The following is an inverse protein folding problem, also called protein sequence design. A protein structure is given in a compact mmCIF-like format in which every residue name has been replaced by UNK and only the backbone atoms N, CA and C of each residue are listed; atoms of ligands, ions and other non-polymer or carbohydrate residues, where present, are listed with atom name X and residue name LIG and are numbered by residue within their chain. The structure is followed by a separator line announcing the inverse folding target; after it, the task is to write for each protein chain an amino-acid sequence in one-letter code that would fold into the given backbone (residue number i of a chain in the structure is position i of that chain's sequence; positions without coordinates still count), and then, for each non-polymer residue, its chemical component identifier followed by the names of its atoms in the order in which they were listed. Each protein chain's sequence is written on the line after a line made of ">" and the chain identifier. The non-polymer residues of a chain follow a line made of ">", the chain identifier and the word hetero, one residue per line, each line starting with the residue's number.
data_IF_302267597038
#
_entry.id   IF_302267597038
#
_cell.length_a   1.000
_cell.length_b   1.000
_cell.length_c   1.000
_cell.angle_alpha   90.00
_cell.angle_beta   90.00
_cell.angle_gamma   90.00
#
_symmetry.space_group_name_H-M   'P 1'
#
loop_
_entity.id
_entity.type
_entity.pdbx_description
1 polymer ?
#
# COMPACT_ATOMS: atom_id res chain seq x y z
N UNK A 1 -44.82 -65.97 11.96
CA UNK A 1 -43.96 -64.70 12.57
C UNK A 1 -42.81 -64.34 11.18
N UNK A 2 -43.10 -63.08 10.96
CA UNK A 2 -42.23 -62.85 9.61
C UNK A 2 -41.36 -62.02 10.18
N UNK A 3 -40.00 -61.63 9.96
CA UNK A 3 -38.96 -61.01 10.03
C UNK A 3 -38.57 -60.16 9.21
N UNK A 4 -39.46 -59.02 10.20
CA UNK A 4 -38.60 -57.65 8.99
C UNK A 4 -37.28 -57.14 8.66
N UNK A 5 -36.37 -57.39 7.61
CA UNK A 5 -34.63 -56.62 7.49
C UNK A 5 -34.70 -55.44 7.39
N UNK A 6 -34.53 -54.85 8.66
CA UNK A 6 -34.34 -53.22 7.81
C UNK A 6 -32.84 -52.96 7.55
N UNK A 7 -32.58 -52.53 6.30
CA UNK A 7 -31.43 -52.02 5.72
C UNK A 7 -31.19 -50.64 5.98
N UNK A 8 -30.19 -50.78 7.04
CA UNK A 8 -29.87 -48.94 7.24
C UNK A 8 -28.82 -48.64 5.92
N UNK A 9 -29.14 -47.72 4.89
CA UNK A 9 -28.55 -47.21 4.05
C UNK A 9 -27.52 -46.14 4.86
N UNK A 10 -25.99 -46.35 4.77
CA UNK A 10 -25.38 -45.12 5.14
C UNK A 10 -25.08 -44.65 3.79
N UNK A 11 -25.55 -43.10 3.87
CA UNK A 11 -25.08 -42.06 3.17
C UNK A 11 -24.11 -41.30 3.96
N UNK A 12 -22.77 -41.95 2.94
CA UNK A 12 -21.47 -41.47 3.14
C UNK A 12 -21.63 -39.91 2.36
N UNK A 13 -21.92 -38.53 2.98
CA UNK A 13 -21.48 -37.29 2.78
C UNK A 13 -19.74 -37.32 2.45
N UNK A 14 -19.42 -37.73 0.99
CA UNK A 14 -18.48 -37.23 0.41
C UNK A 14 -18.14 -35.78 0.23
N UNK A 15 -17.78 -34.46 1.55
CA UNK A 15 -17.47 -33.21 1.00
C UNK A 15 -16.27 -33.26 0.30
N UNK A 16 -16.69 -33.24 -0.95
CA UNK A 16 -15.91 -32.59 -1.92
C UNK A 16 -15.21 -31.22 -1.29
N UNK A 17 -13.97 -31.12 -1.21
CA UNK A 17 -12.87 -30.25 -0.53
C UNK A 17 -13.35 -29.39 -2.27
N UNK A 18 -13.70 -28.74 -2.34
CA UNK A 18 -13.94 -27.26 -3.42
C UNK A 18 -12.35 -26.82 -3.20
N UNK A 19 -11.40 -27.23 -3.85
CA UNK A 19 -10.31 -26.51 -4.05
C UNK A 19 -10.67 -24.99 -4.34
N UNK A 20 -10.67 -23.74 -3.60
CA UNK A 20 -10.91 -22.87 -4.17
C UNK A 20 -9.58 -22.24 -5.60
N UNK A 21 -10.24 -21.85 -6.41
CA UNK A 21 -9.29 -21.22 -7.24
C UNK A 21 -8.34 -20.18 -6.82
N UNK A 22 -7.26 -20.48 -6.67
CA UNK A 22 -6.30 -19.65 -6.17
C UNK A 22 -5.10 -19.40 -7.56
N UNK A 23 -6.19 -18.17 -8.21
CA UNK A 23 -6.36 -17.26 -9.32
C UNK A 23 -6.44 -15.92 -8.93
N UNK A 24 -4.75 -14.99 -9.05
CA UNK A 24 -5.26 -13.90 -8.68
C UNK A 24 -4.81 -12.96 -10.13
N UNK A 25 -5.11 -11.75 -10.59
CA UNK A 25 -3.88 -10.73 -11.57
C UNK A 25 -3.58 -9.78 -10.57
N UNK A 26 -2.33 -9.40 -10.91
CA UNK A 26 -1.37 -8.28 -9.95
C UNK A 26 -1.01 -7.54 -11.20
N UNK A 27 -1.35 -5.88 -11.10
CA UNK A 27 -0.71 -4.89 -11.66
C UNK A 27 0.92 -4.60 -10.94
N UNK A 28 1.95 -4.47 -11.12
CA UNK A 28 3.13 -3.88 -10.39
C UNK A 28 3.75 -2.56 -11.05
N UNK A 29 3.58 -1.63 -10.14
CA UNK A 29 4.34 -0.47 -10.72
C UNK A 29 5.83 -0.79 -10.10
N UNK A 30 6.69 0.00 -10.96
CA UNK A 30 8.17 -0.33 -11.06
C UNK A 30 9.80 1.29 -11.01
N UNK A 31 10.41 0.94 -10.63
CA UNK A 31 11.59 1.88 -11.00
C UNK A 31 11.72 1.48 -12.29
N UNK A 32 11.67 2.70 -13.51
CA UNK A 32 12.52 2.12 -14.71
C UNK A 32 13.81 3.19 -15.33
N UNK A 33 14.54 3.89 -14.21
CA UNK A 33 15.59 4.80 -14.05
C UNK A 33 16.61 3.84 -13.33
N UNK A 34 16.46 2.64 -12.99
CA UNK A 34 17.27 2.04 -13.26
C UNK A 34 17.99 0.54 -14.56
N UNK A 35 16.90 1.02 -15.31
CA UNK A 35 17.30 -0.10 -16.71
C UNK A 35 16.84 -1.15 -16.98
N UNK A 36 16.43 -1.57 -15.52
CA UNK A 36 16.23 -3.12 -15.23
C UNK A 36 14.19 -3.07 -15.59
N UNK A 37 13.04 -2.37 -16.11
CA UNK A 37 12.44 -2.29 -15.94
C UNK A 37 11.50 -1.54 -17.19
N UNK A 38 10.71 -1.62 -17.79
CA UNK A 38 9.94 -0.95 -18.53
C UNK A 38 8.37 -0.15 -18.63
N UNK A 39 8.21 -0.14 -16.94
CA UNK A 39 7.09 0.13 -16.68
C UNK A 39 6.35 -0.32 -15.91
N UNK A 40 4.92 -0.70 -16.19
CA UNK A 40 3.68 -0.90 -14.92
C UNK A 40 3.31 -2.52 -16.23
N UNK A 41 3.64 -3.49 -15.08
CA UNK A 41 3.39 -4.94 -15.67
C UNK A 41 1.75 -5.04 -14.41
N UNK A 42 1.25 -6.43 -15.54
CA UNK A 42 0.16 -6.78 -15.56
C UNK A 42 0.43 -8.69 -15.45
N UNK A 43 0.16 -9.22 -14.33
CA UNK A 43 0.98 -10.80 -14.22
C UNK A 43 -0.67 -11.55 -14.32
N UNK A 44 -1.54 -12.59 -14.31
CA UNK A 44 -1.90 -13.88 -14.35
C UNK A 44 -1.03 -14.66 -13.31
N UNK A 45 -2.17 -15.13 -11.71
CA UNK A 45 -1.19 -15.74 -11.21
C UNK A 45 -1.93 -17.54 -11.07
N UNK A 46 -1.37 -18.20 -10.86
CA UNK A 46 -2.05 -19.46 -10.94
C UNK A 46 -1.20 -20.27 -9.08
N UNK A 47 -1.48 -20.01 -7.94
CA UNK A 47 -1.10 -20.33 -7.04
C UNK A 47 -0.99 -22.08 -6.89
N UNK A 48 -1.68 -22.53 -7.52
CA UNK A 48 -2.23 -24.19 -7.21
C UNK A 48 -0.73 -24.75 -8.59
N UNK A 49 -0.42 -24.15 -9.30
CA UNK A 49 0.17 -24.81 -10.32
C UNK A 49 1.50 -23.95 -10.35
N UNK A 50 1.83 -22.99 -9.48
CA UNK A 50 2.93 -22.02 -9.77
C UNK A 50 3.33 -21.56 -10.65
N UNK A 51 2.00 -20.70 -11.49
CA UNK A 51 2.31 -20.10 -13.28
C UNK A 51 2.52 -19.00 -12.53
N UNK A 52 3.33 -17.74 -13.38
CA UNK A 52 2.96 -16.67 -13.28
C UNK A 52 2.99 -16.12 -14.45
N UNK A 53 2.24 -15.53 -15.65
CA UNK A 53 2.11 -15.33 -16.44
C UNK A 53 2.04 -13.12 -16.92
N UNK A 54 3.10 -13.25 -17.40
CA UNK A 54 3.11 -11.79 -17.94
C UNK A 54 1.86 -11.35 -19.42
N UNK A 55 0.83 -10.92 -18.46
CA UNK A 55 -0.03 -10.24 -19.68
C UNK A 55 0.09 -9.28 -20.81
N UNK A 56 0.90 -8.01 -20.01
CA UNK A 56 0.51 -6.86 -20.82
C UNK A 56 2.27 -6.10 -19.43
N UNK A 57 2.59 -5.67 -20.54
CA UNK A 57 3.76 -4.11 -20.04
C UNK A 57 3.16 -2.70 -20.52
N UNK A 58 3.30 -1.71 -19.74
CA UNK A 58 2.57 -0.47 -19.73
C UNK A 58 3.94 0.38 -19.96
N UNK A 59 4.35 0.91 -21.11
CA UNK A 59 5.41 1.55 -21.48
C UNK A 59 5.60 3.08 -21.06
N UNK A 60 6.26 3.61 -21.41
CA UNK A 60 6.63 5.34 -21.87
C UNK A 60 6.01 5.81 -20.37
N UNK A 61 5.99 5.77 -18.67
CA UNK A 61 5.66 6.20 -18.27
C UNK A 61 7.43 6.21 -16.97
N UNK A 62 7.47 7.30 -16.99
CA UNK A 62 8.85 7.13 -15.98
C UNK A 62 8.89 7.19 -14.16
N UNK A 63 9.42 5.62 -13.80
CA UNK A 63 9.00 5.90 -12.32
C UNK A 63 7.68 5.25 -11.92
N UNK A 64 6.75 4.81 -12.53
CA UNK A 64 5.36 4.46 -11.95
C UNK A 64 5.70 3.87 -10.72
N UNK A 65 6.16 4.18 -9.69
CA UNK A 65 6.43 3.89 -8.10
C UNK A 65 5.54 3.52 -7.54
N UNK A 66 4.34 4.50 -7.83
CA UNK A 66 2.67 3.64 -7.08
C UNK A 66 1.55 3.77 -7.97
N UNK A 67 1.09 2.94 -7.49
CA UNK A 67 -0.14 2.64 -8.20
C UNK A 67 -1.50 3.02 -7.34
N UNK A 68 -2.31 3.44 -8.13
CA UNK A 68 -4.12 3.52 -7.63
C UNK A 68 -4.85 2.77 -8.51
N UNK A 69 -5.57 2.13 -7.86
CA UNK A 69 -6.76 1.56 -8.56
C UNK A 69 -8.42 2.11 -8.48
N UNK A 70 -8.73 2.56 -9.36
CA UNK A 70 -10.31 3.00 -8.82
C UNK A 70 -11.32 2.13 -8.72
N UNK A 71 -12.46 2.52 -7.65
CA UNK A 71 -13.16 1.73 -7.09
C UNK A 71 -14.05 0.79 -8.17
N UNK A 72 -14.06 1.44 -9.31
CA UNK A 72 -15.47 0.36 -10.35
C UNK A 72 -14.10 -0.32 -11.20
N UNK A 73 -12.55 -0.88 -10.42
CA UNK A 73 -12.06 -1.25 -11.45
C UNK A 73 -11.63 -0.97 -12.78
N UNK A 74 -12.28 0.70 -13.42
CA UNK A 74 -12.25 1.02 -14.64
C UNK A 74 -11.13 1.90 -15.05
N UNK A 75 -10.36 2.34 -13.78
CA UNK A 75 -9.08 3.23 -14.59
C UNK A 75 -7.94 3.16 -13.42
N UNK A 76 -7.03 2.93 -13.78
CA UNK A 76 -5.94 3.17 -13.20
C UNK A 76 -5.02 4.22 -13.00
N UNK A 77 -4.39 5.03 -11.84
CA UNK A 77 -3.34 6.38 -11.81
C UNK A 77 -2.17 5.70 -11.18
N UNK A 78 -0.90 6.27 -11.91
CA UNK A 78 0.08 5.98 -11.34
C UNK A 78 1.08 7.09 -11.42
N UNK A 79 2.38 7.63 -10.51
CA UNK A 79 2.77 8.55 -10.40
C UNK A 79 3.79 8.32 -11.51
N UNK A 80 4.77 9.98 -11.63
CA UNK A 80 6.04 9.58 -12.45
C UNK A 80 6.90 10.42 -11.75
N UNK A 81 7.51 9.22 -10.44
CA UNK A 81 8.29 9.91 -9.91
C UNK A 81 9.74 10.15 -10.22
N UNK A 82 9.89 11.07 -10.74
CA UNK A 82 10.80 12.12 -11.13
C UNK A 82 10.85 13.80 -10.30
N UNK A 83 12.12 13.96 -10.92
CA UNK A 83 12.53 15.52 -10.41
C UNK A 83 12.03 15.95 -11.54
N UNK A 84 12.73 15.57 -13.27
CA UNK A 84 12.07 16.12 -14.29
C UNK A 84 10.56 15.29 -14.66
N UNK A 85 9.57 16.37 -15.33
CA UNK A 85 8.70 15.84 -15.14
C UNK A 85 7.96 14.89 -14.12
N UNK A 86 7.81 15.57 -13.20
CA UNK A 86 6.78 14.78 -12.10
C UNK A 86 5.23 14.97 -12.32
N UNK A 87 4.72 14.21 -12.72
CA UNK A 87 3.43 13.90 -12.47
C UNK A 87 2.47 12.57 -12.28
N UNK A 88 1.00 12.78 -12.60
CA UNK A 88 -0.17 11.80 -12.15
C UNK A 88 -0.35 11.65 -13.67
N UNK A 89 -0.47 10.29 -13.75
CA UNK A 89 -0.77 9.60 -14.91
C UNK A 89 -2.35 8.78 -14.64
N UNK A 90 -3.29 8.96 -15.93
CA UNK A 90 -4.82 8.05 -15.66
C UNK A 90 -4.74 7.33 -17.45
N UNK A 91 -4.97 6.22 -16.59
CA UNK A 91 -5.45 4.87 -17.62
C UNK A 91 -6.70 4.21 -18.01
N UNK A 92 -7.07 4.10 -18.99
CA UNK A 92 -8.23 3.18 -19.07
C UNK A 92 -7.84 1.45 -18.67
N UNK A 93 -8.35 0.66 -18.40
CA UNK A 93 -7.69 -0.25 -17.85
C UNK A 93 -8.77 -1.78 -17.85
N UNK A 94 -8.07 -2.48 -19.06
CA UNK A 94 -8.94 -3.49 -18.99
C UNK A 94 -8.41 -5.08 -18.48
N UNK A 95 -9.18 -5.38 -17.45
CA UNK A 95 -9.44 -6.54 -16.69
C UNK A 95 -9.16 -7.71 -16.97
N UNK A 96 -9.70 -8.20 -18.22
CA UNK A 96 -9.22 -9.00 -18.75
C UNK A 96 -7.80 -9.20 -19.01
N UNK A 97 -7.12 -8.34 -19.97
CA UNK A 97 -6.20 -8.51 -20.80
C UNK A 97 -5.40 -8.36 -19.75
N UNK A 98 -5.70 -7.24 -18.48
CA UNK A 98 -4.10 -6.33 -17.88
C UNK A 98 -3.73 -5.28 -18.40
N UNK A 99 -4.27 -4.79 -19.50
CA UNK A 99 -3.78 -3.86 -20.31
C UNK A 99 -4.49 -2.17 -19.83
N UNK A 100 -3.20 -1.33 -20.02
CA UNK A 100 -3.64 0.43 -19.49
C UNK A 100 -3.52 0.44 -20.73
N UNK A 101 -4.24 2.15 -21.42
CA UNK A 101 -4.29 2.40 -22.03
C UNK A 101 -4.11 4.03 -21.56
N UNK A 102 -3.24 4.75 -21.81
CA UNK A 102 -2.90 6.27 -21.38
C UNK A 102 -4.18 6.99 -21.62
N UNK A 103 -4.97 7.72 -20.98
CA UNK A 103 -6.23 8.93 -20.72
C UNK A 103 -5.23 10.70 -21.48
N UNK A 104 -4.56 10.37 -20.15
CA UNK A 104 -3.65 11.75 -20.00
C UNK A 104 -2.55 11.55 -18.97
N UNK A 105 -1.67 12.87 -18.91
CA UNK A 105 -0.81 12.89 -17.58
C UNK A 105 -0.66 14.43 -17.63
N UNK A 106 -1.00 14.95 -16.12
CA UNK A 106 -0.85 16.30 -15.54
C UNK A 106 0.48 16.57 -14.65
N UNK A 107 0.93 17.14 -14.96
CA UNK A 107 2.31 17.88 -14.27
C UNK A 107 1.48 17.86 -12.64
N UNK A 108 2.39 17.53 -11.31
CA UNK A 108 1.97 17.57 -10.21
C UNK A 108 1.81 18.98 -9.54
N UNK A 109 3.16 20.24 -10.69
CA UNK A 109 3.69 21.19 -9.73
C UNK A 109 4.80 21.44 -8.39
N UNK A 110 5.01 19.97 -8.42
CA UNK A 110 5.55 19.80 -7.73
C UNK A 110 6.47 18.30 -7.82
N UNK A 111 7.96 18.40 -7.05
CA UNK A 111 8.45 17.27 -7.57
C UNK A 111 8.49 15.84 -6.50
N UNK A 112 9.17 14.90 -7.51
CA UNK A 112 9.16 13.43 -6.80
C UNK A 112 7.71 12.80 -6.41
N UNK A 113 6.56 12.76 -6.87
CA UNK A 113 5.44 12.42 -6.53
C UNK A 113 5.77 10.73 -6.54
N UNK A 114 5.76 10.09 -5.00
CA UNK A 114 5.98 8.90 -4.25
C UNK A 114 4.80 7.91 -4.07
N UNK A 115 3.65 8.48 -4.00
CA UNK A 115 2.43 8.08 -3.94
C UNK A 115 1.61 8.23 -4.21
N UNK A 116 0.52 7.72 -4.93
CA UNK A 116 -0.87 8.34 -5.96
C UNK A 116 -2.63 7.56 -4.61
N UNK A 117 -3.21 8.47 -4.56
CA UNK A 117 -4.54 7.64 -3.77
C UNK A 117 -5.75 8.04 -4.50
N UNK A 118 -6.81 7.44 -5.00
CA UNK A 118 -7.88 7.84 -6.15
C UNK A 118 -9.00 8.13 -5.16
N UNK A 119 -9.92 9.05 -5.02
CA UNK A 119 -11.44 8.69 -4.13
C UNK A 119 -12.09 8.96 -5.33
N UNK A 120 -13.55 8.78 -5.52
CA UNK A 120 -14.75 8.72 -6.51
C UNK A 120 -14.10 10.21 -7.06
N UNK A 121 -14.46 11.14 -6.53
CA UNK A 121 -13.80 12.81 -7.56
C UNK A 121 -12.95 13.07 -7.60
N UNK A 122 -11.60 12.59 -6.80
CA UNK A 122 -10.26 13.05 -6.66
C UNK A 122 -9.09 12.16 -7.03
N UNK A 123 -7.98 12.87 -7.37
CA UNK A 123 -6.80 11.94 -7.56
C UNK A 123 -5.98 12.84 -6.61
N UNK A 124 -5.09 11.98 -5.91
CA UNK A 124 -4.31 12.78 -4.65
C UNK A 124 -2.56 12.25 -4.88
N UNK A 125 -1.94 12.92 -4.81
CA UNK A 125 -0.25 12.90 -4.95
C UNK A 125 0.28 13.17 -3.89
N UNK A 126 1.47 12.96 -3.36
CA UNK A 126 2.49 12.76 -2.17
C UNK A 126 3.03 13.53 -3.15
N UNK A 127 4.29 14.48 -3.40
CA UNK A 127 5.44 14.60 -3.47
C UNK A 127 6.28 15.02 -2.47
N UNK A 128 7.15 13.50 -2.50
CA UNK A 128 7.96 13.98 -1.53
C UNK A 128 9.43 14.53 -1.86
N UNK A 129 9.87 14.98 -3.11
CA UNK A 129 11.24 15.55 -3.38
C UNK A 129 10.26 17.00 -2.87
N UNK A 130 9.36 17.78 -3.44
CA UNK A 130 9.06 18.60 -3.23
C UNK A 130 8.19 19.33 -1.70
N UNK A 131 7.80 17.92 -0.90
CA UNK A 131 7.53 18.47 0.33
C UNK A 131 6.36 18.79 -0.08
N UNK A 132 5.24 18.17 -0.94
CA UNK A 132 3.38 18.98 -0.75
C UNK A 132 3.14 17.84 -1.23
N UNK A 133 1.49 18.30 -1.24
CA UNK A 133 0.60 17.20 -2.14
C UNK A 133 -0.12 18.10 -2.74
N UNK A 134 -0.55 17.52 -4.17
CA UNK A 134 -1.18 17.90 -5.48
C UNK A 134 -2.32 17.07 -5.12
N UNK A 135 -3.25 17.76 -5.81
CA UNK A 135 -4.54 17.47 -5.59
C UNK A 135 -5.24 17.86 -7.21
N UNK A 136 -6.09 16.94 -7.73
CA UNK A 136 -6.67 16.42 -8.99
C UNK A 136 -8.13 16.28 -8.89
N UNK A 137 -8.79 16.93 -10.11
CA UNK A 137 -10.71 15.98 -10.52
C UNK A 137 -10.22 14.74 -11.24
N UNK A 138 -10.86 14.17 -10.72
CA UNK A 138 -11.45 13.17 -11.53
C UNK A 138 -12.55 12.69 -12.63
N UNK A 139 -12.48 12.97 -13.87
CA UNK A 139 -13.47 13.46 -14.77
C UNK A 139 -14.35 11.95 -14.97
N UNK A 140 -15.41 11.85 -15.37
CA UNK A 140 -16.44 10.41 -15.64
C UNK A 140 -15.36 9.65 -16.58
N UNK A 141 -14.72 9.97 -17.58
CA UNK A 141 -13.93 8.99 -18.72
C UNK A 141 -12.43 8.49 -17.56
N UNK A 142 -12.04 9.49 -16.48
CA UNK A 142 -10.94 8.98 -15.77
C UNK A 142 -9.88 9.47 -15.73
N UNK A 143 -10.12 10.55 -16.98
CA UNK A 143 -8.88 11.95 -16.95
C UNK A 143 -8.61 12.53 -16.01
N UNK A 144 -7.70 13.01 -15.53
CA UNK A 144 -7.46 14.00 -14.92
C UNK A 144 -7.88 15.65 -15.18
N UNK A 145 -8.16 16.59 -14.47
CA UNK A 145 -8.20 17.96 -14.87
C UNK A 145 -6.62 18.12 -14.30
N UNK A 146 -6.51 19.86 -14.58
CA UNK A 146 -5.60 20.55 -14.26
C UNK A 146 -5.56 20.27 -12.66
N UNK A 147 -4.18 21.08 -12.46
CA UNK A 147 -4.01 20.03 -10.64
C UNK A 147 -5.65 21.53 -10.21
N UNK A 148 -6.19 21.64 -9.15
CA UNK A 148 -6.94 21.97 -8.32
C UNK A 148 -6.17 22.90 -6.99
N UNK A 149 -5.60 22.17 -6.38
CA UNK A 149 -4.96 22.62 -5.61
C UNK A 149 -3.17 21.87 -5.30
N UNK A 150 -2.52 22.37 -4.38
CA UNK A 150 -0.99 22.24 -4.05
C UNK A 150 -1.06 22.72 -3.02
N UNK A 151 -0.38 22.15 -1.70
CA UNK A 151 -0.94 22.51 -0.37
C UNK A 151 0.76 22.32 -0.07
N UNK A 152 1.82 23.19 -0.03
CA UNK A 152 3.03 22.64 0.54
C UNK A 152 3.06 22.81 1.92
N UNK A 153 3.94 22.01 2.46
CA UNK A 153 4.33 21.62 3.80
C UNK A 153 5.69 22.59 4.23
N UNK A 154 5.77 23.17 5.74
CA UNK A 154 6.20 23.85 5.99
C UNK A 154 7.60 22.84 7.37
N UNK A 155 8.47 23.25 7.64
CA UNK A 155 9.07 22.28 8.25
C UNK A 155 10.37 21.77 8.28
N UNK A 156 10.63 21.26 9.33
CA UNK A 156 11.91 20.26 9.27
C UNK A 156 11.82 19.17 11.01
N UNK A 157 12.96 18.71 10.56
CA UNK A 157 12.95 17.25 12.36
C UNK A 157 14.38 17.38 12.93
N UNK A 158 14.70 16.31 13.62
CA UNK A 158 16.17 16.40 14.01
C UNK A 158 17.01 15.57 13.31
N UNK A 159 16.72 15.12 12.27
CA UNK A 159 17.00 13.86 11.52
C UNK A 159 18.10 15.23 10.01
N UNK A 160 19.05 15.73 10.68
CA UNK A 160 19.50 16.86 8.87
C UNK A 160 19.83 16.26 8.21
N UNK A 161 19.88 14.65 7.83
CA UNK A 161 20.05 13.93 6.25
C UNK A 161 18.69 13.72 5.80
N UNK A 162 17.85 13.84 6.88
CA UNK A 162 16.26 12.98 5.92
C UNK A 162 15.18 14.35 7.04
N UNK A 163 15.57 14.92 7.16
CA UNK A 163 14.18 15.75 7.67
C UNK A 163 14.95 17.14 7.84
N UNK A 164 15.66 18.02 7.16
CA UNK A 164 16.19 19.68 6.65
C UNK A 164 15.02 19.73 6.18
N UNK A 165 13.63 19.57 5.26
CA UNK A 165 12.84 19.89 4.68
C UNK A 165 11.82 19.16 4.64
N UNK A 166 9.71 19.27 4.40
CA UNK A 166 9.17 18.30 4.62
C UNK A 166 8.68 17.30 3.41
N UNK A 167 9.02 16.26 3.30
CA UNK A 167 9.06 15.17 2.72
C UNK A 167 7.84 14.44 2.77
N UNK A 168 6.40 15.05 1.82
CA UNK A 168 5.09 14.07 1.63
C UNK A 168 5.22 12.84 1.32
N UNK A 169 4.94 11.52 1.99
CA UNK A 169 5.51 10.23 1.78
C UNK A 169 3.91 9.61 1.81
N UNK A 170 2.78 9.84 2.11
CA UNK A 170 1.29 9.07 1.50
C UNK A 170 0.43 10.21 1.75
N UNK A 171 -0.34 10.29 0.89
CA UNK A 171 -1.88 10.99 1.03
C UNK A 171 -3.48 9.99 1.12
N UNK A 172 -3.66 9.69 2.12
CA UNK A 172 -4.78 8.87 1.96
C UNK A 172 -6.20 9.51 2.24
N UNK A 173 -7.56 8.94 1.86
CA UNK A 173 -8.77 9.41 2.17
C UNK A 173 -8.94 8.27 3.66
N UNK A 174 -9.97 8.96 4.26
CA UNK A 174 -10.63 8.59 5.49
C UNK A 174 -11.71 7.20 4.53
N UNK A 175 -12.04 6.32 5.89
CA UNK A 175 -13.15 5.57 5.05
C UNK A 175 -14.43 6.14 5.14
N UNK A 176 -14.71 6.75 5.93
CA UNK A 176 -16.20 8.02 5.88
C UNK A 176 -15.68 9.31 4.41
N UNK A 177 -14.68 9.40 4.07
CA UNK A 177 -14.66 10.07 2.98
C UNK A 177 -14.73 11.84 3.20
N UNK A 178 -14.95 11.60 4.68
CA UNK A 178 -14.73 13.20 5.00
C UNK A 178 -13.41 14.14 5.67
N UNK A 179 -12.18 12.95 5.82
CA UNK A 179 -10.78 13.38 5.83
C UNK A 179 -9.69 12.45 4.73
N UNK A 180 -8.87 14.20 4.57
CA UNK A 180 -7.87 13.20 4.06
C UNK A 180 -6.64 13.15 5.03
N UNK A 181 -5.56 12.12 5.09
CA UNK A 181 -4.61 12.35 6.09
C UNK A 181 -3.29 12.72 5.30
N UNK A 182 -2.84 12.77 5.53
CA UNK A 182 -1.02 13.15 4.74
C UNK A 182 -0.24 13.03 6.05
N UNK A 183 1.19 12.11 5.93
CA UNK A 183 1.97 11.65 6.12
C UNK A 183 3.44 12.24 5.89
N UNK A 184 3.92 13.59 6.48
CA UNK A 184 5.52 13.79 6.76
C UNK A 184 6.19 13.38 7.19
N UNK A 185 7.50 13.28 6.21
CA UNK A 185 8.84 12.43 6.84
C UNK A 185 9.43 13.25 7.35
N UNK A 186 9.62 14.20 7.06
CA UNK A 186 10.43 15.38 6.99
C UNK A 186 10.33 16.16 8.05
N UNK A 187 9.06 16.18 8.05
CA UNK A 187 8.66 17.47 9.70
C UNK A 187 7.83 16.53 10.60
N UNK A 188 8.23 14.95 10.75
CA UNK A 188 7.61 14.06 11.81
C UNK A 188 5.75 14.87 12.14
N UNK A 189 4.75 14.85 11.06
CA UNK A 189 3.70 15.25 10.71
C UNK A 189 2.76 14.42 10.56
N UNK A 190 1.26 14.13 11.28
CA UNK A 190 0.30 13.73 10.71
C UNK A 190 -0.61 14.40 9.87
N UNK A 191 -0.89 15.24 9.33
CA UNK A 191 -1.68 16.69 8.81
C UNK A 191 -2.96 15.59 8.52
N UNK A 192 -4.24 15.94 9.17
CA UNK A 192 -5.84 15.76 8.60
C UNK A 192 -6.51 16.77 8.21
N UNK A 193 -7.22 16.70 7.20
CA UNK A 193 -7.53 18.13 6.16
C UNK A 193 -9.10 17.31 6.17
N UNK A 194 -10.28 18.22 6.35
CA UNK A 194 -11.39 18.67 5.89
C UNK A 194 -11.59 18.12 4.10
N UNK A 195 -12.00 17.34 3.98
CA UNK A 195 -12.31 16.88 2.60
C UNK A 195 -13.56 17.47 1.61
N UNK A 196 -13.79 18.38 1.04
CA UNK A 196 -14.59 18.89 0.15
C UNK A 196 -14.89 18.54 -1.27
N UNK A 197 -15.04 17.12 -2.08
CA UNK A 197 -14.91 16.73 -3.15
C UNK A 197 -15.20 16.89 -4.25
N UNK A 198 -16.34 18.26 -4.18
CA UNK A 198 -16.71 19.44 -5.23
C UNK A 198 -16.82 20.13 -5.46
N UNK A 199 -15.37 20.61 -4.40
CA UNK A 199 -14.67 22.00 -4.74
C UNK A 199 -13.87 21.99 -5.79
N UNK A 200 -13.62 23.08 -6.53
CA UNK A 200 -13.00 23.92 -7.30
C UNK A 200 -11.51 23.66 -7.45
N UNK A 201 -11.25 24.52 -5.95
CA UNK A 201 -10.02 25.03 -5.59
C UNK A 201 -9.62 24.80 -4.08
N UNK A 202 -10.55 24.73 -3.16
CA UNK A 202 -10.16 24.34 -1.75
C UNK A 202 -11.03 22.70 -1.41
N UNK A 203 -10.19 21.84 -2.20
CA UNK A 203 -10.51 20.42 -2.05
C UNK A 203 -10.08 20.34 -0.18
N UNK A 204 -8.61 20.67 -0.31
CA UNK A 204 -8.48 20.00 1.24
C UNK A 204 -8.22 21.56 1.81
N UNK A 205 -8.48 21.61 2.96
CA UNK A 205 -8.60 22.70 4.67
C UNK A 205 -8.06 22.11 5.53
N UNK A 206 -7.06 22.47 5.98
CA UNK A 206 -6.17 22.01 6.86
C UNK A 206 -7.28 22.05 8.41
N UNK A 207 -7.09 20.56 9.26
CA UNK A 207 -7.84 20.36 9.94
C UNK A 207 -7.63 20.22 11.15
N UNK A 208 -6.49 19.37 11.49
CA UNK A 208 -5.21 19.09 12.66
C UNK A 208 -4.05 18.45 12.42
N UNK A 209 -3.35 18.41 13.07
CA UNK A 209 -1.91 18.01 12.74
C UNK A 209 -1.43 17.66 14.02
N UNK A 210 -1.26 15.81 14.39
CA UNK A 210 -0.38 15.30 14.95
C UNK A 210 0.89 15.37 14.70
N UNK A 211 2.05 15.82 15.38
CA UNK A 211 3.42 15.71 15.98
C UNK A 211 3.55 14.65 16.44
N UNK A 212 4.20 13.30 15.80
CA UNK A 212 5.25 12.37 15.94
C UNK A 212 6.34 12.51 16.47
N UNK A 213 7.16 11.41 17.50
CA UNK A 213 8.23 11.65 18.05
C UNK A 213 9.23 11.90 16.91
N UNK A 214 10.11 13.23 17.16
CA UNK A 214 11.07 13.70 16.96
C UNK A 214 11.98 12.36 16.23
N UNK A 215 12.35 12.40 14.91
CA UNK A 215 13.28 11.70 14.15
C UNK A 215 12.55 10.50 14.00
N UNK A 216 11.25 10.17 13.95
CA UNK A 216 10.47 8.92 13.64
C UNK A 216 10.27 8.43 12.04
N UNK A 217 9.99 9.57 11.20
CA UNK A 217 9.66 9.78 9.91
C UNK A 217 8.34 8.98 9.54
N UNK A 218 7.06 9.76 10.13
CA UNK A 218 6.01 8.62 9.51
C UNK A 218 5.74 8.59 7.98
N UNK A 219 5.45 7.18 7.77
CA UNK A 219 5.50 6.86 5.98
C UNK A 219 4.28 6.67 5.79
N UNK A 220 3.81 5.31 5.57
CA UNK A 220 2.52 4.40 5.02
C UNK A 220 1.99 4.51 6.73
N UNK A 221 0.49 4.31 5.90
CA UNK A 221 -0.51 4.13 7.59
C UNK A 221 -1.68 3.48 6.90
N UNK A 222 -2.11 2.52 7.44
CA UNK A 222 -3.32 2.19 7.35
C UNK A 222 -4.78 1.92 7.92
N UNK A 223 -5.81 2.52 7.55
CA UNK A 223 -7.12 2.70 8.45
C UNK A 223 -7.57 1.20 8.80
N UNK A 224 -8.01 1.20 10.12
CA UNK A 224 -9.26 -0.15 10.51
C UNK A 224 -10.39 0.34 9.33
N UNK A 225 -11.40 -0.52 9.17
CA UNK A 225 -12.23 -0.58 7.96
C UNK A 225 -13.81 0.56 8.82
N UNK A 226 -13.47 0.36 10.28
CA UNK A 226 -14.87 1.68 10.81
C UNK A 226 -13.90 2.71 10.56
N UNK A 227 -12.74 3.02 10.74
CA UNK A 227 -12.25 4.28 10.26
C UNK A 227 -11.78 5.21 11.92
N UNK A 228 -11.71 3.77 12.91
CA UNK A 228 -11.72 5.07 14.20
C UNK A 228 -9.98 4.74 14.37
N UNK A 229 -9.48 3.83 13.62
CA UNK A 229 -8.06 3.74 13.99
C UNK A 229 -7.34 3.98 12.73
N UNK A 230 -6.04 3.98 13.12
CA UNK A 230 -4.93 4.74 12.32
C UNK A 230 -3.85 3.40 12.37
N UNK A 231 -2.73 2.80 11.49
CA UNK A 231 -1.66 2.30 12.26
C UNK A 231 -0.55 3.01 11.24
N UNK A 232 0.35 3.49 12.08
CA UNK A 232 0.97 4.03 10.80
C UNK A 232 2.54 3.45 11.39
N UNK A 233 2.92 3.65 10.04
CA UNK A 233 4.77 2.58 10.32
C UNK A 233 5.80 3.99 9.86
N UNK A 234 6.96 4.28 10.83
CA UNK A 234 7.54 5.15 10.94
C UNK A 234 9.04 4.52 10.49
N UNK A 235 9.47 5.27 9.31
CA UNK A 235 10.45 4.62 8.43
C UNK A 235 12.34 4.77 8.99
N UNK A 236 12.34 6.26 9.88
CA UNK A 236 13.78 6.43 10.31
C UNK A 236 13.52 5.53 11.46
N UNK A 237 12.85 5.74 12.52
CA UNK A 237 12.94 4.53 13.64
C UNK A 237 12.34 3.27 13.77
N UNK A 238 11.99 2.77 12.84
CA UNK A 238 11.56 1.24 13.03
C UNK A 238 10.35 0.99 13.38
N UNK A 239 9.05 1.82 13.94
CA UNK A 239 8.30 1.67 14.72
C UNK A 239 6.87 2.05 13.91
N UNK A 240 5.76 1.35 14.77
CA UNK A 240 4.79 1.37 14.78
C UNK A 240 3.72 1.93 15.60
N UNK A 241 3.04 3.30 15.21
CA UNK A 241 2.21 4.18 15.80
C UNK A 241 0.22 3.65 15.98
N UNK A 242 0.07 3.08 16.61
CA UNK A 242 -1.68 2.85 16.38
C UNK A 242 -2.44 4.08 17.21
N UNK A 243 -2.69 4.87 16.49
CA UNK A 243 -4.01 6.40 16.56
C UNK A 243 -5.03 5.55 16.57
N UNK A 244 -5.54 6.41 17.38
CA UNK A 244 -7.30 6.76 17.30
C UNK A 244 -7.89 7.57 16.32
N UNK A 245 -8.49 7.69 15.61
CA UNK A 245 -9.09 8.76 15.10
C UNK A 245 -11.13 9.17 15.05
N UNK A 246 -11.18 10.14 15.87
CA UNK A 246 -12.31 10.72 16.46
C UNK A 246 -12.66 11.88 15.63
N UNK A 247 -13.78 11.90 15.15
CA UNK A 247 -14.12 13.41 14.31
C UNK A 247 -12.95 13.98 13.92
N UNK A 248 -12.05 13.38 12.81
CA UNK A 248 -10.62 14.37 11.98
C UNK A 248 -9.84 14.40 13.07
N UNK A 249 -9.51 14.14 14.64
CA UNK A 249 -8.97 14.42 15.81
C UNK A 249 -8.00 13.30 15.63
N UNK A 250 -7.13 12.94 15.46
CA UNK A 250 -5.76 11.59 15.85
C UNK A 250 -5.25 11.97 17.20
N UNK A 251 -5.40 10.97 17.65
CA UNK A 251 -4.51 10.82 19.46
C UNK A 251 -3.77 10.04 19.47
N UNK A 252 -2.34 9.43 19.84
CA UNK A 252 -1.53 8.35 20.11
C UNK A 252 -2.44 7.15 21.23
N UNK A 253 -2.28 5.93 20.95
CA UNK A 253 -2.99 5.13 21.70
C UNK A 253 -1.83 4.09 22.23
N UNK A 254 -0.84 3.84 21.39
CA UNK A 254 0.39 2.41 21.62
C UNK A 254 1.32 3.29 20.37
N UNK A 255 2.52 2.46 21.13
CA UNK A 255 3.69 2.47 19.83
C UNK A 255 4.47 1.26 20.19
N UNK A 256 4.69 0.37 19.40
CA UNK A 256 5.51 -0.85 19.30
C UNK A 256 6.86 -0.73 18.16
N UNK A 257 8.24 -1.62 18.52
CA UNK A 257 9.11 -1.53 17.47
C UNK A 257 8.96 -2.53 16.49
N UNK A 258 9.11 -2.24 15.30
CA UNK A 258 9.43 -3.27 14.14
C UNK A 258 10.81 -4.51 14.25
N UNK A 259 11.78 -3.99 15.37
CA UNK A 259 12.86 -4.47 15.55
C UNK A 259 12.87 -4.93 16.58
N UNK A 260 13.29 -6.39 16.36
CA UNK A 260 13.55 -7.15 17.87
C UNK A 260 15.09 -7.39 18.17
N UNK A 261 15.93 -7.04 16.76
CA UNK A 261 17.45 -6.95 17.01
C UNK A 261 18.40 -5.47 17.37
N UNK A 262 19.27 -5.39 18.04
CA UNK A 262 19.82 -4.67 18.42
C UNK A 262 20.87 -4.18 16.67
N UNK A 263 21.57 -3.14 16.64
CA UNK A 263 21.96 -2.43 15.43
C UNK A 263 21.67 -2.39 14.33
N UNK A 264 20.54 -2.58 13.84
CA UNK A 264 19.58 -2.68 12.43
C UNK A 264 19.44 -0.99 11.93
N UNK A 265 20.12 -0.85 10.74
CA UNK A 265 19.71 0.38 10.28
C UNK A 265 18.19 0.30 9.29
N UNK A 266 17.08 0.80 10.23
CA UNK A 266 15.71 1.19 9.94
C UNK A 266 15.39 1.78 8.86
N UNK A 267 14.64 1.38 7.72
CA UNK A 267 13.96 1.71 6.98
C UNK A 267 12.62 1.50 6.71
N UNK A 268 11.94 1.54 7.20
CA UNK A 268 10.64 1.00 7.43
C UNK A 268 9.49 1.20 6.23
N UNK A 269 9.10 0.59 5.57
CA UNK A 269 8.15 1.35 3.97
C UNK A 269 6.71 0.40 4.22
N UNK A 270 6.15 -0.23 4.58
CA UNK A 270 5.00 -0.21 4.12
C UNK A 270 4.27 -1.45 4.78
N UNK A 271 2.28 -1.35 5.36
CA UNK A 271 1.80 -1.55 6.25
C UNK A 271 0.58 -1.55 6.25
N UNK A 272 -0.17 -3.39 6.19
CA UNK A 272 -0.98 -3.39 5.90
C UNK A 272 -1.67 -4.37 6.86
N UNK A 273 -3.02 -4.26 7.38
CA UNK A 273 -4.32 -5.35 7.58
C UNK A 273 -4.53 -6.30 6.84
N UNK A 274 -4.32 -7.45 7.35
CA UNK A 274 -5.10 -8.62 7.03
C UNK A 274 -7.36 -8.43 7.06
N UNK A 275 -7.58 -9.10 5.64
CA UNK A 275 -8.95 -8.44 5.51
C UNK A 275 -9.86 -8.79 6.97
N UNK A 276 -9.51 -9.65 7.49
CA UNK A 276 -10.64 -9.83 9.05
C UNK A 276 -9.83 -8.88 10.37
N UNK A 277 -8.61 -8.16 9.69
CA UNK A 277 -8.37 -6.78 10.78
C UNK A 277 -7.46 -7.08 12.38
N UNK A 278 -7.74 -8.95 11.88
CA UNK A 278 -6.90 -9.39 13.55
C UNK A 278 -5.18 -9.22 13.15
N UNK A 279 -4.71 -8.98 12.14
CA UNK A 279 -3.48 -9.08 11.87
C UNK A 279 -2.56 -7.95 11.03
N UNK A 280 -1.83 -7.28 11.89
CA UNK A 280 -1.36 -6.22 10.94
C UNK A 280 0.41 -6.99 10.85
N UNK A 281 0.70 -6.23 9.33
CA UNK A 281 2.20 -6.82 8.63
C UNK A 281 2.75 -5.21 8.40
N UNK A 282 4.16 -4.99 9.15
CA UNK A 282 4.47 -4.06 8.13
C UNK A 282 5.92 -4.09 7.87
N UNK A 283 7.07 -4.26 6.81
CA UNK A 283 8.17 -4.16 6.15
C UNK A 283 9.13 -3.24 6.09
N UNK A 284 10.70 -3.76 6.79
CA UNK A 284 11.65 -3.09 7.00
C UNK A 284 12.86 -3.40 6.01
N UNK A 285 13.50 -2.08 5.30
CA UNK A 285 14.50 -2.48 4.72
C UNK A 285 15.67 -2.14 5.45
N UNK A 286 16.74 -1.38 4.81
CA UNK A 286 17.66 -0.97 4.92
C UNK A 286 18.70 -2.47 5.78
N UNK A 287 18.96 -2.21 6.98
CA UNK A 287 19.73 -3.95 7.26
C UNK A 287 18.64 -5.08 7.74
N UNK A 288 17.62 -4.68 7.83
CA UNK A 288 16.72 -5.36 8.57
C UNK A 288 16.28 -6.27 6.98
N UNK A 289 15.64 -6.18 5.71
CA UNK A 289 15.09 -6.68 5.30
C UNK A 289 14.21 -8.28 5.61
N UNK A 290 13.18 -7.62 6.04
CA UNK A 290 12.06 -8.59 7.21
C UNK A 290 10.64 -8.06 6.58
N UNK A 291 10.00 -8.69 6.89
CA UNK A 291 8.72 -8.35 7.28
C UNK A 291 8.14 -8.66 8.60
N UNK A 292 7.24 -8.09 9.62
CA UNK A 292 6.89 -8.32 11.14
C UNK A 292 5.61 -8.51 11.10
N UNK A 293 4.87 -9.82 11.93
CA UNK A 293 3.59 -9.66 11.86
C UNK A 293 3.31 -9.90 13.44
N UNK A 294 2.15 -9.01 13.71
CA UNK A 294 1.38 -8.45 14.92
C UNK A 294 -0.01 -8.93 14.94
N UNK A 295 -0.44 -9.86 15.74
CA UNK A 295 -1.53 -9.72 16.22
C UNK A 295 -2.31 -8.49 16.74
N UNK A 296 -3.55 -8.07 16.23
CA UNK A 296 -4.44 -6.64 16.70
C UNK A 296 -5.45 -7.44 17.24
N UNK A 297 -5.46 -7.14 18.63
CA UNK A 297 -6.23 -7.36 19.48
C UNK A 297 -7.66 -6.17 19.39
N UNK A 298 -8.82 -6.48 20.16
CA UNK A 298 -10.45 -5.75 20.45
C UNK A 298 -9.85 -4.31 20.39
N UNK A 299 -9.17 -4.06 21.34
CA UNK A 299 -8.36 -2.22 21.18
C UNK A 299 -7.71 -1.88 20.57
N UNK A 300 -7.02 -2.46 19.21
CA UNK A 300 -6.11 -2.08 18.01
C UNK A 300 -4.80 -2.39 18.61
N UNK A 301 -4.43 -2.55 20.06
CA UNK A 301 -3.12 -3.17 20.59
C UNK A 301 -2.30 -3.91 19.67
N UNK A 302 -1.24 -3.82 19.14
CA UNK A 302 -0.39 -4.96 18.51
C UNK A 302 0.57 -5.58 19.33
N UNK A 303 0.18 -6.94 18.90
CA UNK A 303 0.98 -7.98 19.83
C UNK A 303 2.47 -8.41 18.86
N UNK A 304 3.70 -8.90 18.83
CA UNK A 304 4.70 -9.20 18.14
C UNK A 304 3.92 -10.57 18.04
N UNK A 305 4.39 -11.01 16.63
CA UNK A 305 4.09 -12.69 16.26
C UNK A 305 5.60 -13.25 15.71
N UNK A 306 5.96 -12.46 14.44
CA UNK A 306 6.88 -13.10 13.98
C UNK A 306 7.60 -12.35 13.25
N UNK A 307 9.09 -12.40 12.88
CA UNK A 307 9.82 -11.55 12.30
C UNK A 307 10.28 -12.34 10.82
N UNK A 308 10.42 -12.38 9.90
CA UNK A 308 11.02 -13.15 8.96
C UNK A 308 11.28 -12.30 7.93
N UNK A 309 12.63 -12.97 7.37
CA UNK A 309 13.31 -12.29 6.34
C UNK A 309 12.69 -12.51 4.82
N UNK A 310 13.24 -11.27 4.43
CA UNK A 310 11.65 -11.62 2.95
C UNK A 310 12.86 -11.73 1.65
N UNK A 311 13.27 -12.47 1.54
CA UNK A 311 14.15 -13.51 0.71
C UNK A 311 14.97 -12.23 0.01
N UNK A 312 15.08 -11.12 -0.37
CA UNK A 312 15.26 -10.17 -0.74
C UNK A 312 15.65 -8.88 -0.45
N UNK A 313 16.55 -7.74 -0.93
CA UNK A 313 16.82 -6.40 -0.70
C UNK A 313 15.80 -5.45 -0.87
N UNK A 314 15.71 -4.61 -0.39
CA UNK A 314 14.58 -3.53 0.21
C UNK A 314 13.64 -3.79 -0.34
N UNK A 315 12.50 -4.35 0.45
CA UNK A 315 11.35 -5.16 0.83
C UNK A 315 10.40 -3.85 1.27
N UNK A 316 10.06 -2.53 -0.23
CA UNK A 316 9.50 -1.45 -0.25
C UNK A 316 7.94 -1.22 0.08
N UNK A 317 7.36 -2.52 -0.47
CA UNK A 317 6.11 -3.00 -0.56
C UNK A 317 5.87 -4.16 -0.61
N UNK A 318 4.46 -4.57 -0.30
CA UNK A 318 3.61 -5.69 -0.23
C UNK A 318 2.42 -5.66 -0.41
N UNK A 319 2.08 -6.70 -0.90
CA UNK A 319 0.35 -6.91 -0.96
C UNK A 319 -0.42 -8.17 -0.53
N UNK A 320 -1.29 -8.16 0.10
CA UNK A 320 -2.09 -9.49 0.51
C UNK A 320 -3.26 -9.91 -0.40
N UNK A 321 -3.04 -11.03 -0.43
CA UNK A 321 -4.09 -11.54 -2.18
C UNK A 321 -5.41 -11.59 -1.25
N UNK A 322 -6.55 -11.10 -2.23
CA UNK A 322 -7.67 -10.94 -1.90
C UNK A 322 -8.65 -12.09 -0.79
N UNK A 323 -8.06 -13.05 -0.93
CA UNK A 323 -8.29 -14.34 -0.24
C UNK A 323 -7.76 -14.69 1.41
N UNK A 324 -6.92 -13.24 1.61
CA UNK A 324 -5.81 -13.41 2.68
C UNK A 324 -5.40 -14.76 2.87
N UNK A 325 -4.44 -15.32 1.46
CA UNK A 325 -4.26 -16.77 2.20
C UNK A 325 -2.36 -16.01 1.37
N UNK A 326 -2.08 -15.66 0.64
CA UNK A 326 -0.33 -15.10 0.21
C UNK A 326 -0.20 -13.92 0.80
N UNK A 327 1.28 -13.62 0.87
CA UNK A 327 1.73 -11.99 0.75
C UNK A 327 2.68 -12.04 -0.34
N UNK A 328 2.72 -11.03 -1.00
CA UNK A 328 3.91 -10.90 -1.96
C UNK A 328 4.56 -9.81 -1.27
N UNK A 329 5.72 -10.10 -1.52
CA UNK A 329 6.69 -8.74 -1.42
C UNK A 329 7.63 -8.72 -2.13
N UNK A 330 7.75 -7.41 -2.42
CA UNK A 330 8.20 -6.35 -3.67
C UNK A 330 10.05 -5.55 -3.17
N UNK A 331 10.84 -6.26 -3.73
CA UNK A 331 12.13 -5.89 -3.47
C UNK A 331 12.92 -4.94 -4.61
N UNK A 332 12.75 -3.85 -3.90
CA UNK A 332 14.13 -3.17 -4.92
C UNK A 332 15.14 -3.33 -5.83
N UNK A 333 16.11 -3.77 -4.81
CA UNK A 333 17.06 -4.36 -5.34
C UNK A 333 17.55 -5.08 -5.56
N UNK A 334 16.55 -6.32 -5.20
CA UNK A 334 17.11 -7.94 -6.15
C UNK A 334 16.01 -7.92 -7.02
N UNK A 335 15.11 -6.98 -7.46
CA UNK A 335 14.49 -7.18 -9.27
C UNK A 335 13.36 -8.69 -8.49
N UNK A 336 12.87 -9.05 -7.67
CA UNK A 336 12.04 -9.54 -7.30
C UNK A 336 10.93 -9.41 -6.16
N UNK A 337 9.82 -10.44 -6.43
CA UNK A 337 8.66 -10.38 -5.99
C UNK A 337 8.29 -11.98 -4.93
N UNK A 338 9.15 -12.07 -3.92
CA UNK A 338 8.91 -13.31 -2.91
C UNK A 338 7.62 -13.29 -2.68
N UNK A 339 7.31 -15.18 -2.41
CA UNK A 339 5.47 -15.21 -2.22
C UNK A 339 5.63 -15.90 -0.81
N UNK A 340 5.22 -15.56 0.57
CA UNK A 340 4.84 -16.27 1.60
C UNK A 340 3.07 -17.12 1.64
N UNK A 341 3.14 -17.65 1.99
CA UNK A 341 1.65 -18.16 2.32
C UNK A 341 1.69 -17.46 3.86
N UNK A 342 0.19 -17.47 3.94
CA UNK A 342 0.22 -16.58 5.33
C UNK A 342 -1.06 -18.13 5.88
N UNK A 343 -0.48 -18.04 7.42
CA UNK A 343 -1.93 -19.01 7.90
C UNK A 343 -3.06 -18.09 8.23
N UNK A 344 -4.36 -17.83 8.17
CA UNK A 344 -5.65 -17.30 8.47
C UNK A 344 -5.71 -17.64 9.52
N UNK A 345 -5.51 -18.42 10.58
CA UNK A 345 -5.48 -18.30 12.19
C UNK A 345 -4.58 -17.89 12.94
N UNK A 346 -3.15 -18.12 12.83
CA UNK A 346 -2.44 -17.74 13.50
C UNK A 346 -1.92 -16.50 12.81
N UNK A 347 -1.74 -15.98 11.70
CA UNK A 347 -1.34 -14.76 10.65
C UNK A 347 0.29 -15.07 10.63
N UNK A 348 1.14 -16.49 11.17
CA UNK A 348 2.07 -16.45 10.75
C UNK A 348 2.39 -16.86 9.34
N UNK A 349 3.81 -16.43 8.74
CA UNK A 349 4.29 -16.59 7.43
C UNK A 349 5.40 -17.97 7.06
N UNK A 350 5.04 -18.36 5.92
CA UNK A 350 6.29 -19.69 5.36
C UNK A 350 6.45 -19.46 4.10
N UNK A 351 7.74 -18.99 4.03
CA UNK A 351 8.24 -19.13 2.75
C UNK A 351 7.76 -20.03 1.90
N UNK A 352 7.36 -19.92 0.43
CA UNK A 352 6.88 -20.40 -0.71
C UNK A 352 7.78 -21.15 -1.20
N UNK A 353 8.84 -20.57 -1.15
CA UNK A 353 9.99 -21.04 -2.43
C UNK A 353 9.11 -20.47 -3.67
N UNK A 354 8.58 -19.87 -3.88
CA UNK A 354 8.27 -19.01 -4.82
C UNK A 354 7.96 -17.60 -5.43
N UNK A 355 8.43 -16.99 -6.54
CA UNK A 355 8.63 -15.37 -7.06
C UNK A 355 8.65 -15.30 -8.40
N UNK A 356 8.73 -14.31 -8.93
CA UNK A 356 8.36 -13.38 -9.79
C UNK A 356 9.56 -12.60 -9.94
N UNK A 357 10.35 -12.51 -10.95
CA UNK A 357 11.05 -11.81 -11.04
C UNK A 357 10.55 -9.99 -12.09
N UNK A 358 10.95 -9.38 -11.94
CA UNK A 358 10.43 -7.74 -12.31
C UNK A 358 11.94 -7.04 -11.67
N UNK A 359 12.00 -6.13 -12.63
CA UNK A 359 13.11 -5.47 -12.63
C UNK A 359 13.01 -4.34 -11.68
N UNK A 360 12.94 -4.08 -10.39
CA UNK A 360 13.09 -3.02 -9.82
C UNK A 360 11.20 -2.62 -9.09
N UNK A 361 10.30 -3.78 -8.59
CA UNK A 361 9.13 -3.99 -8.07
C UNK A 361 8.66 -3.11 -6.93
N UNK A 362 8.10 -2.20 -6.90
CA UNK A 362 8.06 -1.17 -5.65
C UNK A 362 6.37 -0.72 -5.49
N UNK A 363 5.51 -1.12 -6.25
CA UNK A 363 4.41 -1.07 -5.68
C UNK A 363 3.36 -2.27 -6.13
N UNK A 364 2.57 -3.24 -5.43
CA UNK A 364 1.80 -4.17 -5.92
C UNK A 364 0.51 -3.81 -5.77
N UNK A 365 -0.36 -4.07 -6.53
CA UNK A 365 -2.35 -3.93 -6.43
C UNK A 365 -2.65 -4.94 -6.91
N UNK A 366 -3.03 -6.23 -6.18
CA UNK A 366 -4.08 -7.25 -6.77
C UNK A 366 -5.53 -6.53 -7.18
N UNK A 367 -6.35 -7.16 -8.32
CA UNK A 367 -7.63 -6.49 -8.98
C UNK A 367 -8.31 -7.75 -9.84
#
# INVERSE_FOLDING_TARGET
>A
MKKRLIILAFLTFIFGNQSQSQNYKLLIGTYTNTGKSQGIYSYDIDMNKGVFEQKSVTTGVSNPSYLAISADKKFVYSVNESTDGSAANAFTFDKKTGKLTKINSVYTKSDGPCYISVSEKNVFTANYGGGSLSVFGRNSDGSLTPVLQVIQHVGKSINIERQNEPHVHQVIVSPDQKYVIVNDLGTDKVTVYTYYPDSKTNVLIPFDTLSVKPGSGPRHAVFSKDGKKLYLVHEIDGTVSVLSMKEGILSLLYQTSLVKKDKVINRAADIHLSADEKFLYATNRGTANDITCFSVDKDGKLNYLQQVATGGDGPRNFAITPDDQYIFVAHQNTDNIVIFKRDIKSGLLTDTGKQINVGAPVCLKFY
#
